data_IF_872484591881
#
_entry.id   IF_872484591881
#
_cell.length_a   1.000
_cell.length_b   1.000
_cell.length_c   1.000
_cell.angle_alpha   90.00
_cell.angle_beta   90.00
_cell.angle_gamma   90.00
#
_symmetry.space_group_name_H-M   'P 1'
#
loop_
_entity.id
_entity.type
_entity.pdbx_description
1 polymer ?
#
# COMPACT_ATOMS: atom_id res chain seq x y z
N UNK A 1 10.53 21.10 29.82
CA UNK A 1 9.28 20.40 29.84
C UNK A 1 8.57 19.91 28.44
N UNK A 2 9.06 18.78 28.09
CA UNK A 2 8.99 18.24 26.37
C UNK A 2 7.73 17.63 26.79
N UNK A 3 6.38 17.98 26.22
CA UNK A 3 5.14 17.63 26.32
C UNK A 3 5.25 16.34 25.13
N UNK A 4 5.65 15.15 25.06
CA UNK A 4 5.52 14.09 24.10
C UNK A 4 3.74 13.94 23.77
N UNK A 5 3.47 14.04 22.41
CA UNK A 5 2.67 14.01 21.50
C UNK A 5 2.20 12.60 22.11
N UNK A 6 1.09 12.93 22.55
CA UNK A 6 -0.23 11.66 23.38
C UNK A 6 -0.89 11.19 21.88
N UNK A 7 0.34 10.17 21.45
CA UNK A 7 -0.14 8.97 20.39
C UNK A 7 -1.53 8.68 21.25
N UNK A 8 -2.50 8.75 20.28
CA UNK A 8 -3.57 8.52 20.59
C UNK A 8 -3.85 7.00 20.57
N UNK A 9 -4.18 6.10 21.65
CA UNK A 9 -4.50 4.87 22.17
C UNK A 9 -5.17 4.14 21.48
N UNK A 10 -6.30 4.53 20.41
CA UNK A 10 -7.02 3.91 19.41
C UNK A 10 -6.06 2.93 18.14
N UNK A 11 -4.72 3.26 18.25
CA UNK A 11 -4.04 2.61 17.24
C UNK A 11 -3.74 0.90 18.00
N UNK A 12 -3.33 1.08 18.89
CA UNK A 12 -2.29 -0.48 19.57
C UNK A 12 -2.79 -1.56 19.89
N UNK A 13 -4.68 -1.66 19.78
CA UNK A 13 -5.36 -2.84 20.45
C UNK A 13 -5.65 -3.44 19.41
N UNK A 14 -5.35 -2.90 18.02
CA UNK A 14 -6.13 -3.19 17.00
C UNK A 14 -4.91 -4.16 15.78
N UNK A 15 -3.57 -4.17 16.41
CA UNK A 15 -2.38 -4.65 15.69
C UNK A 15 -3.07 -6.44 14.98
N UNK A 16 -3.58 -6.72 14.47
CA UNK A 16 -3.50 -8.09 13.57
C UNK A 16 -1.56 -8.37 12.94
N UNK A 17 -1.13 -9.69 13.73
CA UNK A 17 0.01 -9.60 13.18
C UNK A 17 0.66 -10.13 11.76
N UNK A 18 -0.52 -10.83 11.16
CA UNK A 18 0.02 -11.31 9.91
C UNK A 18 -1.28 -10.70 8.63
N UNK A 19 -0.95 -10.54 7.31
CA UNK A 19 -1.64 -10.57 6.58
C UNK A 19 -1.66 -11.81 5.55
N UNK A 20 -2.43 -11.70 4.34
CA UNK A 20 -3.50 -11.05 4.56
C UNK A 20 -4.82 -11.44 5.47
N UNK A 21 -5.85 -10.50 5.22
CA UNK A 21 -7.00 -10.86 6.41
C UNK A 21 -8.22 -10.97 5.65
N UNK A 22 -9.01 -11.46 5.99
CA UNK A 22 -10.82 -11.47 5.43
C UNK A 22 -11.42 -10.39 5.89
N UNK A 23 -11.96 -9.93 4.86
CA UNK A 23 -12.64 -8.31 5.17
C UNK A 23 -14.22 -8.69 5.02
N UNK A 24 -14.79 -8.67 6.61
CA UNK A 24 -15.97 -8.46 6.62
C UNK A 24 -16.79 -7.65 7.10
N UNK A 25 -17.13 -7.12 5.55
CA UNK A 25 -17.82 -5.55 5.67
C UNK A 25 -19.04 -5.39 6.69
N UNK A 26 -19.92 -6.54 7.08
CA UNK A 26 -20.78 -6.28 7.63
C UNK A 26 -20.53 -5.89 9.29
N UNK A 27 -19.27 -6.76 9.88
CA UNK A 27 -18.77 -6.30 11.00
C UNK A 27 -17.07 -5.13 11.06
N UNK A 28 -17.18 -5.03 9.62
CA UNK A 28 -16.72 -3.73 9.45
C UNK A 28 -16.81 -1.94 10.36
N UNK A 29 -15.83 -1.42 11.53
CA UNK A 29 -16.09 -0.34 12.26
C UNK A 29 -15.98 1.02 11.22
N UNK A 30 -17.29 1.96 10.97
CA UNK A 30 -17.02 2.90 9.94
C UNK A 30 -16.07 3.93 11.26
N UNK A 31 -15.28 4.48 10.05
CA UNK A 31 -14.25 5.66 10.79
C UNK A 31 -14.41 6.78 9.80
N UNK A 32 -14.14 7.55 10.45
CA UNK A 32 -14.21 9.14 9.65
C UNK A 32 -12.80 9.37 9.79
N UNK A 33 -11.99 9.48 8.47
CA UNK A 33 -10.84 9.76 8.07
C UNK A 33 -10.26 11.08 7.25
N UNK A 34 -9.37 11.91 7.35
CA UNK A 34 -9.11 12.36 6.84
C UNK A 34 -8.63 11.83 4.93
N UNK A 35 -8.79 12.41 3.96
CA UNK A 35 -8.85 12.12 2.50
C UNK A 35 -7.38 11.58 2.66
N UNK A 36 -7.30 10.25 2.02
CA UNK A 36 -6.27 10.09 1.21
C UNK A 36 -5.62 10.67 0.33
N UNK A 37 -4.04 11.13 -0.05
CA UNK A 37 -3.79 12.32 -0.61
C UNK A 37 -2.97 11.36 -1.94
N UNK A 38 -3.25 11.19 -2.85
CA UNK A 38 -2.18 10.63 -4.13
C UNK A 38 -1.47 11.99 -4.67
N UNK A 39 -0.51 12.05 -4.67
CA UNK A 39 0.31 13.41 -5.41
C UNK A 39 1.60 12.53 -6.30
N UNK A 40 1.52 12.97 -7.52
CA UNK A 40 2.19 12.59 -8.51
C UNK A 40 2.27 11.52 -9.19
N UNK A 41 1.19 10.68 -9.50
CA UNK A 41 0.02 9.80 -9.42
C UNK A 41 0.10 9.46 -10.67
N UNK A 42 0.09 10.37 -12.05
CA UNK A 42 0.46 10.44 -13.21
C UNK A 42 1.59 10.54 -13.63
N UNK A 43 3.09 10.65 -12.78
CA UNK A 43 4.26 11.09 -13.33
C UNK A 43 4.82 9.53 -13.78
N UNK A 44 5.00 10.41 -15.10
CA UNK A 44 5.50 8.35 -15.94
C UNK A 44 6.87 8.39 -15.28
N UNK A 45 7.53 7.30 -15.37
CA UNK A 45 8.81 6.74 -14.37
C UNK A 45 9.67 7.10 -16.32
N UNK A 46 11.09 7.14 -16.02
CA UNK A 46 11.73 7.08 -16.91
C UNK A 46 12.09 5.92 -17.10
N UNK A 47 12.13 4.75 -16.50
CA UNK A 47 12.43 3.52 -16.83
C UNK A 47 11.36 2.60 -15.92
N UNK A 48 10.90 1.39 -16.41
CA UNK A 48 10.02 0.31 -15.38
C UNK A 48 10.80 -0.94 -15.91
N UNK A 49 10.82 -1.87 -14.90
CA UNK A 49 11.60 -3.32 -14.76
C UNK A 49 10.50 -4.12 -14.68
N UNK A 50 10.27 -5.62 -14.97
CA UNK A 50 9.75 -6.28 -14.85
C UNK A 50 10.45 -7.42 -14.41
N UNK A 51 10.28 -8.42 -13.40
CA UNK A 51 10.89 -9.34 -12.84
C UNK A 51 10.26 -10.65 -12.57
N UNK A 52 10.72 -11.66 -12.78
CA UNK A 52 9.76 -12.97 -12.06
C UNK A 52 10.90 -13.41 -11.24
N UNK A 53 10.48 -13.36 -10.29
CA UNK A 53 11.16 -13.44 -8.84
C UNK A 53 11.46 -14.98 -8.01
N UNK A 54 10.84 -16.04 -8.79
CA UNK A 54 10.35 -17.02 -8.66
C UNK A 54 9.33 -17.28 -7.48
N UNK A 55 8.70 -16.26 -6.85
CA UNK A 55 7.32 -16.66 -6.19
C UNK A 55 6.06 -15.44 -6.94
N UNK A 56 6.54 -14.31 -7.53
CA UNK A 56 5.56 -13.87 -8.05
C UNK A 56 6.38 -12.42 -8.88
N UNK A 57 5.67 -11.58 -10.07
CA UNK A 57 6.39 -10.66 -10.90
C UNK A 57 6.27 -9.56 -9.93
N UNK A 58 7.78 -8.72 -10.25
CA UNK A 58 7.64 -7.36 -9.17
C UNK A 58 7.79 -6.51 -10.52
N UNK A 59 7.32 -5.15 -10.11
CA UNK A 59 7.46 -4.49 -10.87
C UNK A 59 7.98 -3.20 -10.30
N UNK A 60 9.12 -3.00 -10.65
CA UNK A 60 9.81 -1.51 -10.31
C UNK A 60 10.07 -0.49 -11.45
N UNK A 61 9.82 1.01 -10.89
CA UNK A 61 9.89 1.88 -11.71
C UNK A 61 10.79 2.91 -11.07
N UNK A 62 11.52 3.76 -11.90
CA UNK A 62 12.63 4.59 -11.94
C UNK A 62 12.03 6.09 -12.29
N UNK A 63 12.27 7.28 -11.24
CA UNK A 63 11.53 7.98 -11.53
C UNK A 63 13.06 9.21 -11.45
N UNK A 64 13.26 9.90 -12.62
CA UNK A 64 13.97 11.39 -12.73
C UNK A 64 13.52 12.80 -12.40
N UNK A 65 12.35 12.65 -11.33
CA UNK A 65 12.04 13.47 -10.89
C UNK A 65 10.78 13.05 -9.54
N UNK A 66 10.10 13.95 -9.03
CA UNK A 66 9.03 13.21 -7.86
C UNK A 66 8.18 12.26 -8.49
N UNK A 67 8.52 11.26 -7.22
CA UNK A 67 8.11 10.21 -7.42
C UNK A 67 6.56 10.10 -7.05
N UNK A 68 5.37 9.29 -7.33
CA UNK A 68 4.18 8.80 -6.80
C UNK A 68 4.26 8.75 -5.43
N UNK A 69 3.51 9.47 -4.70
CA UNK A 69 3.43 9.18 -2.86
C UNK A 69 1.85 9.37 -2.84
N UNK A 70 1.55 8.52 -1.30
CA UNK A 70 0.49 8.45 -0.63
C UNK A 70 0.63 9.37 0.75
N UNK A 71 -0.35 9.99 1.24
CA UNK A 71 -0.05 10.86 2.37
C UNK A 71 -1.67 10.99 2.87
N UNK A 72 -1.89 11.59 4.78
CA UNK A 72 -3.15 11.66 4.74
C UNK A 72 -4.19 10.13 5.36
N UNK A 73 -5.02 10.31 5.53
CA UNK A 73 -5.90 8.86 6.17
C UNK A 73 -5.20 8.61 7.63
N UNK A 74 -4.94 7.38 7.90
CA UNK A 74 -4.40 6.54 8.07
C UNK A 74 -2.42 6.73 8.54
N UNK A 75 -2.38 6.91 7.53
CA UNK A 75 -1.00 7.23 7.22
C UNK A 75 -0.25 8.39 8.21
N UNK A 76 1.06 7.85 8.99
CA UNK A 76 1.44 8.95 10.15
C UNK A 76 2.51 9.87 9.02
N UNK A 77 3.01 9.35 8.04
CA UNK A 77 4.00 10.18 6.82
C UNK A 77 3.50 9.89 5.49
N UNK A 78 4.14 10.88 4.64
CA UNK A 78 3.87 10.42 3.20
C UNK A 78 4.83 9.22 3.14
N UNK A 79 4.80 8.09 2.08
CA UNK A 79 5.28 7.41 1.64
C UNK A 79 5.17 7.16 0.36
N UNK A 80 6.28 7.03 -0.31
CA UNK A 80 7.26 6.96 -1.93
C UNK A 80 6.25 5.92 -2.32
N UNK A 81 6.30 5.52 -3.59
CA UNK A 81 6.58 4.60 -4.35
C UNK A 81 7.37 3.90 -4.40
N UNK A 82 7.73 2.25 -4.38
CA UNK A 82 8.93 1.81 -4.41
C UNK A 82 9.09 0.50 -5.10
N UNK A 83 7.67 -0.17 -5.22
CA UNK A 83 7.51 -1.49 -6.49
C UNK A 83 5.90 -2.10 -6.08
N UNK A 84 5.51 -2.79 -6.98
CA UNK A 84 4.12 -3.26 -6.87
C UNK A 84 4.60 -5.02 -7.43
N UNK A 85 4.09 -5.95 -6.61
CA UNK A 85 4.24 -7.77 -7.23
C UNK A 85 2.66 -7.75 -7.15
N UNK A 86 2.86 -8.93 -7.91
CA UNK A 86 1.53 -9.89 -8.00
C UNK A 86 0.97 -10.96 -7.22
N UNK A 87 -0.03 -11.35 -6.58
CA UNK A 87 -1.08 -12.72 -5.85
C UNK A 87 -1.74 -13.13 -7.13
N UNK A 88 -1.53 -14.42 -7.37
CA UNK A 88 -2.80 -15.00 -8.34
C UNK A 88 -3.02 -16.29 -7.83
N UNK A 89 -4.54 -16.93 -7.95
CA UNK A 89 -4.65 -18.58 -7.75
C UNK A 89 -4.29 -19.51 -9.05
N UNK A 90 -4.28 -20.36 -8.98
CA UNK A 90 -3.99 -21.68 -10.24
C UNK A 90 -5.46 -21.28 -10.65
N UNK A 91 -5.89 -20.94 -12.12
CA UNK A 91 -7.02 -21.17 -12.41
C UNK A 91 -6.91 -22.71 -12.70
N UNK A 92 -8.13 -23.00 -12.79
CA UNK A 92 -9.36 -24.34 -13.14
C UNK A 92 -10.44 -23.87 -14.25
N UNK A 93 -10.37 -22.37 -14.00
CA UNK A 93 -11.96 -22.03 -15.10
C UNK A 93 -11.09 -20.84 -15.50
N UNK A 94 -11.55 -20.28 -16.63
CA UNK A 94 -10.87 -18.55 -17.48
C UNK A 94 -11.37 -17.66 -16.87
N UNK A 95 -11.68 -17.60 -15.87
CA UNK A 95 -12.08 -16.54 -14.77
C UNK A 95 -11.70 -15.97 -13.30
N UNK A 96 -10.46 -16.16 -13.68
CA UNK A 96 -9.86 -15.70 -12.14
C UNK A 96 -8.80 -14.57 -11.85
N UNK A 97 -9.05 -13.73 -11.05
CA UNK A 97 -9.03 -12.31 -10.73
C UNK A 97 -7.71 -11.95 -10.13
N UNK A 98 -6.72 -10.71 -10.77
CA UNK A 98 -5.51 -10.72 -10.79
C UNK A 98 -6.12 -9.43 -9.25
N UNK A 99 -4.84 -9.95 -8.62
CA UNK A 99 -4.53 -8.83 -7.17
C UNK A 99 -3.24 -8.33 -7.39
N UNK A 100 -3.14 -7.16 -7.54
CA UNK A 100 -1.82 -6.48 -7.41
C UNK A 100 -1.67 -5.81 -5.99
N UNK A 101 -0.39 -6.09 -5.37
CA UNK A 101 0.01 -5.44 -3.75
C UNK A 101 1.18 -4.05 -3.75
N UNK A 102 0.89 -2.90 -3.82
CA UNK A 102 1.19 -1.66 -3.90
C UNK A 102 2.74 -2.34 -2.92
N UNK A 103 3.74 -1.58 -2.84
CA UNK A 103 4.92 -1.83 -1.95
C UNK A 103 5.26 -0.75 -2.08
N UNK A 104 5.10 0.63 -0.48
CA UNK A 104 5.66 2.00 -0.43
C UNK A 104 6.68 1.98 0.15
N UNK A 105 7.85 2.66 0.12
CA UNK A 105 9.10 3.04 1.05
C UNK A 105 8.43 4.37 1.66
N UNK A 106 9.19 4.29 2.93
CA UNK A 106 9.63 5.93 3.98
C UNK A 106 10.65 6.33 3.34
N UNK A 107 9.95 7.72 3.20
CA UNK A 107 10.79 8.71 2.79
C UNK A 107 12.18 9.20 3.75
#
# INVERSE_FOLDING_TARGET
MTIEPKVSRFIDSWVHSSSPLDIDLDNATPIILPPLIWSESETIPLKMSVRNIGMTCNVDAEYSGPRPSLSGSILQYPYEFSSFHFHWGKSILPYTGFFGLLVLQYS
#
